data_IF_087693767966
#
_entry.id   IF_087693767966
#
_cell.length_a   1.000
_cell.length_b   1.000
_cell.length_c   1.000
_cell.angle_alpha   90.00
_cell.angle_beta   90.00
_cell.angle_gamma   90.00
#
_symmetry.space_group_name_H-M   'P 1'
#
loop_
_entity.id
_entity.type
_entity.pdbx_description
1 polymer ?
#
# COMPACT_ATOMS: atom_id res chain seq x y z
N UNK A 1 4.58 40.37 -38.74
CA UNK A 1 3.84 40.04 -37.68
C UNK A 1 3.88 38.32 -37.03
N UNK A 2 5.15 37.87 -37.81
CA UNK A 2 5.32 36.54 -38.03
C UNK A 2 6.93 36.28 -37.16
N UNK A 3 7.63 37.38 -37.12
CA UNK A 3 8.94 36.80 -36.13
C UNK A 3 9.12 37.36 -34.84
N UNK A 4 7.95 38.03 -34.43
CA UNK A 4 7.73 37.85 -32.81
C UNK A 4 7.29 37.25 -32.00
N UNK A 5 6.53 36.18 -32.59
CA UNK A 5 5.72 34.92 -32.31
C UNK A 5 6.90 33.57 -32.32
N UNK A 6 7.93 33.79 -32.95
CA UNK A 6 8.76 32.28 -33.27
C UNK A 6 9.78 32.58 -32.22
N UNK A 7 9.92 33.89 -31.79
CA UNK A 7 11.17 33.92 -30.98
C UNK A 7 10.22 33.88 -29.26
N UNK A 8 9.17 34.43 -28.80
CA UNK A 8 8.73 33.90 -27.60
C UNK A 8 7.85 32.36 -27.69
N UNK A 9 7.96 32.10 -29.10
CA UNK A 9 8.09 30.56 -28.36
C UNK A 9 9.34 29.36 -28.18
N UNK A 10 10.32 30.39 -28.92
CA UNK A 10 11.51 29.84 -28.25
C UNK A 10 12.24 29.93 -26.98
N UNK A 11 12.32 31.42 -26.76
CA UNK A 11 12.69 31.88 -25.19
C UNK A 11 11.85 31.55 -24.07
N UNK A 12 10.74 31.15 -24.40
CA UNK A 12 9.70 31.01 -23.14
C UNK A 12 10.12 30.06 -22.14
N UNK A 13 10.15 28.49 -23.15
CA UNK A 13 10.88 27.36 -22.25
C UNK A 13 12.24 27.27 -22.11
N UNK A 14 12.90 28.22 -22.37
CA UNK A 14 14.30 28.35 -21.28
C UNK A 14 14.86 29.32 -20.01
N UNK A 15 13.26 30.84 -20.76
CA UNK A 15 13.04 31.42 -19.64
C UNK A 15 12.51 30.51 -18.05
N UNK A 16 11.29 29.76 -18.32
CA UNK A 16 10.87 28.81 -17.34
C UNK A 16 11.82 27.43 -16.92
N UNK A 17 12.63 27.06 -17.71
CA UNK A 17 13.52 26.29 -17.09
C UNK A 17 14.55 26.70 -16.41
N UNK A 18 14.93 28.04 -17.09
CA UNK A 18 16.17 28.74 -16.15
C UNK A 18 15.34 29.39 -14.54
N UNK A 19 13.90 29.89 -14.71
CA UNK A 19 13.70 30.20 -13.73
C UNK A 19 13.13 28.91 -12.66
N UNK A 20 12.87 27.23 -12.93
CA UNK A 20 12.90 26.37 -12.05
C UNK A 20 14.10 25.86 -11.76
N UNK A 21 15.20 25.81 -12.43
CA UNK A 21 16.36 25.87 -11.97
C UNK A 21 17.07 26.95 -10.51
N UNK A 22 16.44 28.15 -10.83
CA UNK A 22 16.50 28.79 -10.18
C UNK A 22 15.74 28.65 -8.69
N UNK A 23 14.23 27.92 -8.59
CA UNK A 23 13.82 27.84 -7.51
C UNK A 23 14.18 26.46 -7.08
N UNK A 24 14.98 25.68 -7.43
CA UNK A 24 15.45 24.46 -6.75
C UNK A 24 16.90 24.48 -6.31
N UNK A 25 17.68 25.73 -6.98
CA UNK A 25 19.05 25.80 -6.45
C UNK A 25 19.65 26.97 -5.19
N UNK A 26 18.19 28.20 -4.92
CA UNK A 26 18.36 28.96 -3.75
C UNK A 26 17.65 27.93 -2.64
N UNK A 27 17.37 27.50 -2.74
CA UNK A 27 17.03 26.77 -1.09
C UNK A 27 18.14 25.87 -0.61
N UNK A 28 18.78 25.28 -1.50
CA UNK A 28 20.15 24.75 -1.02
C UNK A 28 21.15 25.13 -0.55
N UNK A 29 21.48 26.46 -1.12
CA UNK A 29 22.89 27.49 -0.74
C UNK A 29 22.04 28.25 0.75
N UNK A 30 21.17 28.67 0.89
CA UNK A 30 20.75 29.12 2.22
C UNK A 30 20.51 28.34 3.12
N UNK A 31 20.81 26.83 3.20
CA UNK A 31 20.52 25.95 4.33
C UNK A 31 21.50 25.25 4.83
N UNK A 32 22.93 26.08 4.28
CA UNK A 32 24.27 25.57 4.71
C UNK A 32 24.66 26.63 5.96
N UNK A 33 24.09 27.51 6.19
CA UNK A 33 24.41 28.30 7.32
C UNK A 33 23.42 28.45 8.38
N UNK A 34 22.75 27.76 8.86
CA UNK A 34 21.69 27.54 10.20
C UNK A 34 23.07 26.71 10.72
N UNK A 35 23.57 27.74 12.38
CA UNK A 35 24.71 27.22 13.25
C UNK A 35 23.98 26.14 13.82
N UNK A 36 25.53 25.48 14.25
CA UNK A 36 24.87 24.24 15.36
C UNK A 36 24.42 24.77 16.29
N UNK A 37 23.10 24.31 16.35
CA UNK A 37 22.35 24.15 17.78
C UNK A 37 22.54 22.96 18.40
N UNK A 38 23.24 23.03 19.42
CA UNK A 38 23.30 21.48 20.25
C UNK A 38 21.96 20.26 19.95
N UNK A 39 22.64 19.64 19.77
CA UNK A 39 22.19 18.50 19.21
C UNK A 39 20.88 17.87 20.33
N UNK A 40 19.64 17.95 20.39
CA UNK A 40 18.87 17.60 21.44
C UNK A 40 19.38 15.86 21.61
N UNK A 41 20.01 15.66 22.88
CA UNK A 41 19.74 13.74 22.50
C UNK A 41 18.03 13.60 22.52
N UNK A 42 18.29 12.67 21.66
CA UNK A 42 16.99 11.54 21.70
C UNK A 42 16.87 11.51 20.30
N UNK A 43 17.59 10.79 19.73
CA UNK A 43 16.85 9.85 18.23
C UNK A 43 15.29 9.64 18.11
N UNK A 44 14.89 10.76 17.57
CA UNK A 44 13.41 10.20 17.66
C UNK A 44 12.85 9.79 17.17
N UNK A 45 12.73 8.23 16.64
CA UNK A 45 11.58 6.88 15.54
C UNK A 45 11.06 6.45 16.06
N UNK A 46 10.03 6.21 15.62
CA UNK A 46 8.97 5.27 16.04
C UNK A 46 9.39 3.77 17.24
N UNK A 47 10.85 3.48 16.64
CA UNK A 47 11.32 2.25 16.92
C UNK A 47 12.12 2.72 18.32
N UNK A 48 12.43 3.87 18.91
CA UNK A 48 12.25 4.33 19.85
C UNK A 48 11.48 4.68 20.84
N UNK A 49 10.55 4.39 21.07
CA UNK A 49 9.48 4.96 21.50
C UNK A 49 8.74 3.55 22.51
N UNK A 50 9.23 3.93 23.96
CA UNK A 50 8.93 3.22 24.94
C UNK A 50 7.18 2.51 25.40
N UNK A 51 6.83 2.11 24.53
CA UNK A 51 5.12 1.83 24.81
C UNK A 51 5.19 1.28 26.83
N UNK A 52 4.51 1.89 27.16
CA UNK A 52 3.80 0.93 28.61
C UNK A 52 3.29 -0.37 28.88
N UNK A 53 3.23 -1.32 29.61
CA UNK A 53 2.62 -2.19 29.66
C UNK A 53 1.13 -2.26 29.30
N UNK A 54 0.88 -2.41 28.14
CA UNK A 54 -1.08 -2.52 27.95
C UNK A 54 -1.70 -2.68 29.11
N UNK A 55 -1.08 -4.24 30.33
CA UNK A 55 -1.68 -4.43 31.10
C UNK A 55 -2.33 -3.41 32.07
N UNK A 56 -1.64 -2.31 32.56
CA UNK A 56 -1.06 -1.08 33.49
C UNK A 56 -2.32 -0.06 32.77
N UNK A 57 -2.67 0.02 31.68
CA UNK A 57 -3.03 1.11 31.15
C UNK A 57 -4.07 0.95 30.97
N UNK A 58 -5.53 1.77 30.90
CA UNK A 58 -6.82 1.02 30.63
C UNK A 58 -7.38 2.90 29.82
N UNK A 59 -8.15 2.33 28.50
CA UNK A 59 -8.85 2.84 27.93
C UNK A 59 -10.45 3.52 27.94
N UNK A 60 -10.82 4.20 28.48
CA UNK A 60 -12.53 4.31 28.54
C UNK A 60 -13.26 2.82 29.49
N UNK A 61 -12.57 3.10 30.76
CA UNK A 61 -12.56 1.45 31.82
C UNK A 61 -12.04 0.52 31.11
N UNK A 62 -11.49 0.18 29.76
CA UNK A 62 -11.30 -1.27 29.17
C UNK A 62 -9.69 -1.69 29.34
N UNK A 63 -9.12 -2.46 29.70
CA UNK A 63 -7.49 -2.45 30.22
C UNK A 63 -7.25 -2.55 28.68
N UNK A 64 -6.30 -2.09 27.97
CA UNK A 64 -5.45 -1.89 26.92
C UNK A 64 -5.41 -3.82 26.20
N UNK A 65 -4.78 -4.17 26.95
CA UNK A 65 -4.47 -5.85 26.39
C UNK A 65 -5.81 -6.49 26.29
N UNK A 66 -6.92 -6.10 27.05
CA UNK A 66 -8.54 -6.70 26.40
C UNK A 66 -8.31 -5.77 25.32
N UNK A 67 -8.44 -4.90 25.27
CA UNK A 67 -8.62 -3.66 23.85
C UNK A 67 -8.20 -4.11 22.56
N UNK A 68 -6.74 -4.71 22.75
CA UNK A 68 -6.01 -4.99 21.69
C UNK A 68 -6.27 -6.63 21.20
N UNK A 69 -6.89 -7.62 22.42
CA UNK A 69 -7.18 -8.64 21.83
C UNK A 69 -8.26 -8.75 21.39
N UNK A 70 -9.39 -7.82 21.65
CA UNK A 70 -10.36 -7.64 20.67
C UNK A 70 -10.35 -7.07 19.41
N UNK A 71 -9.48 -6.44 19.05
CA UNK A 71 -9.24 -5.79 17.98
C UNK A 71 -8.67 -7.11 17.22
N UNK A 72 -7.88 -7.41 17.50
CA UNK A 72 -7.36 -8.63 17.18
C UNK A 72 -8.48 -9.82 16.62
N UNK A 73 -9.34 -10.07 17.21
CA UNK A 73 -10.55 -10.67 17.00
C UNK A 73 -11.26 -10.34 15.84
N UNK A 74 -11.57 -9.24 16.07
CA UNK A 74 -12.70 -8.42 14.63
C UNK A 74 -11.52 -8.35 13.54
N UNK A 75 -10.15 -8.29 13.69
CA UNK A 75 -9.43 -8.31 12.38
C UNK A 75 -10.02 -9.89 11.84
N UNK A 76 -9.72 -10.64 12.85
CA UNK A 76 -9.89 -12.14 12.19
C UNK A 76 -11.20 -12.57 11.70
N UNK A 77 -12.40 -11.93 12.08
CA UNK A 77 -13.91 -11.93 11.57
C UNK A 77 -13.57 -11.15 10.62
N UNK A 78 -13.54 -10.19 10.38
CA UNK A 78 -12.81 -9.59 9.11
C UNK A 78 -12.64 -10.41 8.24
N UNK A 79 -11.65 -11.31 8.18
CA UNK A 79 -11.15 -12.23 6.71
C UNK A 79 -12.19 -13.24 6.70
N UNK A 80 -12.84 -14.12 8.12
CA UNK A 80 -13.93 -15.12 7.98
C UNK A 80 -14.68 -14.42 7.20
N UNK A 81 -15.26 -12.97 7.38
CA UNK A 81 -16.21 -12.54 6.55
C UNK A 81 -15.89 -12.36 4.82
N UNK A 82 -14.48 -11.78 4.65
CA UNK A 82 -14.35 -11.72 3.43
C UNK A 82 -13.94 -12.88 2.84
N UNK A 83 -13.53 -14.35 3.44
CA UNK A 83 -13.64 -15.69 3.11
C UNK A 83 -14.99 -16.31 2.51
N UNK A 84 -15.97 -15.58 3.13
CA UNK A 84 -17.43 -16.28 3.17
C UNK A 84 -18.15 -15.37 1.68
N UNK A 85 -17.82 -13.85 1.47
CA UNK A 85 -18.67 -13.20 0.59
C UNK A 85 -17.55 -13.74 -0.77
N UNK A 86 -16.25 -14.44 -0.64
CA UNK A 86 -16.17 -14.94 -1.86
C UNK A 86 -16.37 -16.04 -2.44
N UNK A 87 -16.64 -17.23 -1.58
CA UNK A 87 -17.48 -17.97 -1.57
C UNK A 87 -19.17 -18.04 -2.30
N UNK A 88 -19.43 -16.59 -1.91
CA UNK A 88 -21.10 -16.39 -2.30
C UNK A 88 -20.41 -15.68 -3.61
N UNK A 89 -19.79 -15.18 -4.09
CA UNK A 89 -19.48 -14.42 -5.58
C UNK A 89 -19.33 -15.47 -6.29
N UNK A 90 -18.15 -16.22 -5.88
CA UNK A 90 -18.16 -17.13 -6.70
C UNK A 90 -19.01 -18.17 -7.56
N UNK A 91 -20.02 -18.40 -6.18
CA UNK A 91 -20.93 -19.39 -7.01
C UNK A 91 -22.00 -18.78 -7.55
N UNK A 92 -22.15 -17.42 -7.41
CA UNK A 92 -22.90 -16.84 -8.82
C UNK A 92 -23.31 -17.15 -9.92
N UNK A 93 -24.21 -17.67 -10.74
CA UNK A 93 -23.95 -18.59 -12.31
C UNK A 93 -23.89 -17.25 -12.93
N UNK A 94 -22.91 -17.74 -14.05
CA UNK A 94 -22.04 -17.50 -15.39
C UNK A 94 -22.50 -18.40 -16.56
N UNK A 95 -22.15 -17.56 -17.51
CA UNK A 95 -22.34 -17.89 -18.80
C UNK A 95 -20.71 -18.65 -19.07
N UNK A 96 -20.31 -19.67 -19.86
CA UNK A 96 -19.09 -20.47 -19.90
C UNK A 96 -18.18 -19.18 -20.89
N UNK A 97 -18.63 -18.63 -21.73
CA UNK A 97 -18.17 -17.72 -22.37
C UNK A 97 -17.37 -16.53 -21.47
N UNK A 98 -18.33 -15.69 -20.83
CA UNK A 98 -18.08 -14.85 -20.29
C UNK A 98 -16.96 -15.43 -18.67
N UNK A 99 -17.09 -16.65 -18.47
CA UNK A 99 -16.05 -16.89 -17.09
C UNK A 99 -14.85 -17.34 -17.85
N UNK A 100 -14.55 -17.73 -19.60
CA UNK A 100 -13.46 -17.54 -20.16
C UNK A 100 -12.81 -16.31 -20.46
N UNK A 101 -13.41 -15.03 -20.43
CA UNK A 101 -13.01 -14.01 -20.23
C UNK A 101 -12.45 -13.38 -19.35
N UNK A 102 -13.20 -13.31 -18.35
CA UNK A 102 -12.49 -13.15 -16.89
C UNK A 102 -11.40 -14.04 -16.21
N UNK A 103 -11.08 -15.23 -16.66
CA UNK A 103 -9.93 -15.89 -16.37
C UNK A 103 -8.93 -15.52 -17.53
N UNK A 104 -8.97 -15.58 -18.48
CA UNK A 104 -7.83 -14.29 -19.15
C UNK A 104 -7.54 -13.27 -18.47
N UNK A 105 -8.78 -12.54 -18.08
CA UNK A 105 -8.06 -11.48 -17.44
C UNK A 105 -7.26 -11.46 -16.18
N UNK A 106 -7.39 -12.56 -15.13
CA UNK A 106 -6.59 -13.17 -14.55
C UNK A 106 -5.49 -13.71 -14.90
N UNK A 107 -5.84 -14.44 -15.66
CA UNK A 107 -4.06 -15.14 -16.23
C UNK A 107 -3.37 -13.57 -16.25
N UNK A 108 -3.60 -12.46 -17.05
CA UNK A 108 -3.09 -11.38 -17.12
C UNK A 108 -2.13 -10.63 -16.27
N UNK A 109 -3.12 -10.27 -15.11
CA UNK A 109 -3.21 -9.70 -14.12
C UNK A 109 -2.11 -10.75 -13.10
N UNK A 110 -2.34 -11.51 -13.19
CA UNK A 110 -1.50 -12.62 -12.46
C UNK A 110 -0.20 -12.45 -12.87
N UNK A 111 0.34 -12.74 -14.17
CA UNK A 111 1.90 -12.55 -14.45
C UNK A 111 2.14 -11.48 -14.22
N UNK A 112 1.45 -10.01 -14.47
CA UNK A 112 1.85 -8.67 -14.07
C UNK A 112 2.12 -8.72 -12.59
N UNK A 113 1.37 -9.01 -11.61
CA UNK A 113 0.91 -9.50 -9.99
C UNK A 113 2.56 -9.82 -9.33
N UNK A 114 3.02 -10.96 -10.12
CA UNK A 114 3.85 -11.83 -10.06
C UNK A 114 5.29 -11.19 -10.50
N UNK A 115 5.27 -10.02 -11.44
CA UNK A 115 6.66 -9.91 -12.14
C UNK A 115 6.55 -9.28 -11.24
N UNK A 116 5.77 -7.89 -10.76
CA UNK A 116 5.79 -6.53 -9.95
C UNK A 116 6.30 -7.72 -8.51
N UNK A 117 5.67 -8.49 -7.94
CA UNK A 117 6.02 -9.28 -6.56
C UNK A 117 7.78 -9.26 -6.97
N UNK A 118 8.36 -9.86 -7.92
CA UNK A 118 9.64 -10.16 -7.84
C UNK A 118 9.92 -8.35 -7.87
N UNK A 119 9.77 -7.39 -8.24
CA UNK A 119 10.49 -6.38 -8.28
C UNK A 119 10.38 -6.18 -6.96
N UNK A 120 9.11 -6.23 -6.22
CA UNK A 120 9.05 -5.61 -4.81
C UNK A 120 10.37 -6.43 -4.08
N UNK A 121 10.12 -7.53 -4.66
CA UNK A 121 11.37 -8.54 -3.77
C UNK A 121 13.06 -8.29 -3.67
N UNK A 122 13.35 -7.20 -4.82
CA UNK A 122 14.56 -6.86 -5.19
C UNK A 122 14.70 -5.89 -4.21
N UNK A 123 13.72 -4.74 -4.10
CA UNK A 123 13.59 -3.28 -3.74
C UNK A 123 13.39 -4.39 -2.23
N UNK A 124 12.66 -4.97 -1.53
CA UNK A 124 12.87 -5.42 -0.45
C UNK A 124 14.32 -5.62 0.65
N UNK A 125 15.36 -6.23 -0.90
CA UNK A 125 16.35 -6.86 -0.34
C UNK A 125 17.33 -5.82 -0.03
N UNK A 126 17.45 -4.80 -1.17
CA UNK A 126 17.90 -3.49 -1.03
C UNK A 126 17.51 -2.59 0.58
N UNK A 127 16.13 -2.49 0.63
CA UNK A 127 15.43 -1.85 2.24
C UNK A 127 16.07 -2.77 3.11
N UNK A 128 16.40 -3.91 3.13
CA UNK A 128 17.09 -4.70 4.42
C UNK A 128 18.23 -4.57 4.46
N UNK A 129 18.77 -4.39 3.48
CA UNK A 129 20.16 -4.38 3.53
C UNK A 129 20.40 -2.61 4.43
N UNK A 130 19.55 -1.58 3.94
CA UNK A 130 19.54 -0.25 4.63
C UNK A 130 19.15 -0.57 6.00
N UNK A 131 18.17 -0.97 6.59
CA UNK A 131 17.74 -1.41 7.67
C UNK A 131 18.91 -1.86 8.69
N UNK A 132 19.98 -3.00 7.93
CA UNK A 132 20.51 -3.30 8.89
C UNK A 132 21.89 -2.25 9.54
N UNK A 133 22.39 -1.41 8.41
CA UNK A 133 23.06 -0.71 8.18
C UNK A 133 22.32 0.56 9.20
N UNK A 134 21.55 1.51 9.38
CA UNK A 134 20.73 2.21 9.59
C UNK A 134 20.55 1.83 11.18
N UNK A 135 20.00 0.59 11.37
CA UNK A 135 19.24 0.42 12.89
C UNK A 135 20.11 -0.52 13.47
N UNK A 136 21.23 -1.14 13.06
CA UNK A 136 22.27 -2.06 13.16
C UNK A 136 23.50 -1.63 13.78
N UNK A 137 24.20 -0.97 12.66
CA UNK A 137 25.17 -0.37 13.05
C UNK A 137 24.90 1.39 13.27
N UNK A 138 24.67 2.18 12.49
CA UNK A 138 24.65 3.65 13.08
C UNK A 138 23.96 3.87 14.25
N UNK A 139 22.60 3.06 15.07
CA UNK A 139 21.75 3.25 16.28
C UNK A 139 21.98 2.56 16.76
N UNK A 140 23.04 1.69 16.76
CA UNK A 140 23.80 0.48 17.53
C UNK A 140 22.31 -0.36 18.65
N UNK A 141 21.12 -0.68 17.83
CA UNK A 141 20.17 -1.26 18.05
C UNK A 141 20.31 -2.92 18.45
N UNK A 142 19.81 -3.40 19.61
CA UNK A 142 20.05 -4.73 19.76
C UNK A 142 19.93 -5.64 18.96
N UNK A 143 20.29 -7.08 18.43
CA UNK A 143 20.18 -7.63 17.58
C UNK A 143 18.28 -8.36 17.55
N UNK A 144 18.45 -7.96 18.45
CA UNK A 144 17.48 -8.96 18.22
C UNK A 144 15.94 -7.95 17.88
N UNK A 145 16.23 -6.93 17.92
CA UNK A 145 15.17 -5.69 17.45
C UNK A 145 15.17 -5.73 16.17
N UNK A 146 16.18 -5.76 15.68
CA UNK A 146 16.64 -5.43 14.16
C UNK A 146 15.78 -6.71 13.14
N UNK A 147 16.07 -7.50 13.86
CA UNK A 147 16.09 -9.48 13.45
C UNK A 147 14.51 -8.77 13.58
N UNK A 148 13.20 -8.29 14.27
CA UNK A 148 12.26 -8.16 14.77
C UNK A 148 11.52 -6.99 13.31
N UNK A 149 12.36 -6.32 13.62
CA UNK A 149 11.94 -5.21 12.22
C UNK A 149 11.87 -5.41 10.79
N UNK A 150 13.00 -6.81 10.42
CA UNK A 150 12.95 -7.25 9.26
C UNK A 150 11.74 -7.97 9.45
N UNK A 151 11.69 -8.88 10.47
CA UNK A 151 10.35 -9.78 9.88
C UNK A 151 9.12 -8.91 9.99
N UNK A 152 8.78 -8.10 10.47
CA UNK A 152 7.23 -7.58 9.97
C UNK A 152 7.29 -6.64 9.19
N UNK A 153 9.18 -5.86 8.90
CA UNK A 153 8.26 -5.86 7.17
C UNK A 153 8.33 -7.00 6.35
N UNK A 154 8.68 -7.86 6.24
CA UNK A 154 8.57 -8.98 5.11
C UNK A 154 7.14 -9.47 5.12
N UNK A 155 6.80 -9.86 6.39
CA UNK A 155 5.09 -10.17 6.68
C UNK A 155 4.21 -8.70 6.73
N UNK A 156 4.78 -7.53 6.47
CA UNK A 156 3.72 -6.53 6.12
C UNK A 156 3.39 -6.00 4.64
N UNK A 157 5.21 -6.79 3.42
CA UNK A 157 4.93 -6.65 2.18
C UNK A 157 4.03 -7.78 1.49
N UNK A 158 4.12 -9.02 2.29
CA UNK A 158 3.67 -10.84 2.06
C UNK A 158 2.20 -10.39 2.14
N UNK A 159 1.92 -9.27 3.48
CA UNK A 159 0.54 -9.14 3.64
C UNK A 159 -0.57 -8.90 2.32
N UNK A 160 0.37 -7.45 2.19
CA UNK A 160 -0.07 -6.46 1.09
C UNK A 160 -0.03 -6.83 -0.43
N UNK A 161 0.56 -8.12 -0.80
CA UNK A 161 0.85 -8.68 -1.49
C UNK A 161 -0.56 -9.75 -1.88
N UNK A 162 -0.58 -10.10 -0.55
CA UNK A 162 -1.51 -11.74 -0.60
C UNK A 162 -3.04 -10.79 -1.15
N UNK A 163 -3.11 -9.82 0.07
CA UNK A 163 -4.47 -9.04 -0.39
C UNK A 163 -4.74 -8.36 -1.18
N UNK A 164 -3.44 -8.07 -2.20
CA UNK A 164 -3.38 -7.68 -3.79
C UNK A 164 -4.40 -8.76 -4.59
N UNK A 165 -3.10 -10.08 -4.57
CA UNK A 165 -3.74 -11.26 -5.31
C UNK A 165 -5.44 -11.63 -4.84
N UNK A 166 -5.44 -10.96 -4.21
CA UNK A 166 -7.20 -11.90 -3.01
C UNK A 166 -7.74 -10.90 -4.28
N UNK A 167 -8.00 -9.47 -4.05
CA UNK A 167 -9.02 -8.37 -4.84
C UNK A 167 -8.57 -8.41 -6.34
N UNK A 168 -8.00 -9.08 -7.10
CA UNK A 168 -7.66 -9.49 -8.27
C UNK A 168 -8.65 -10.32 -8.90
N UNK A 169 -8.57 -11.55 -8.07
CA UNK A 169 -9.23 -13.06 -8.01
C UNK A 169 -10.66 -12.64 -7.61
N UNK A 170 -11.32 -11.84 -7.03
CA UNK A 170 -12.52 -11.62 -6.32
C UNK A 170 -13.30 -10.45 -7.31
N UNK A 171 -12.28 -9.19 -7.76
CA UNK A 171 -12.93 -8.71 -8.95
C UNK A 171 -12.97 -9.33 -10.21
N UNK A 172 -12.30 -10.29 -10.32
CA UNK A 172 -12.52 -10.99 -11.83
C UNK A 172 -13.36 -11.82 -11.63
N UNK A 173 -14.23 -12.60 -10.63
CA UNK A 173 -15.33 -13.47 -10.11
C UNK A 173 -16.37 -12.25 -10.75
N UNK A 174 -16.19 -11.01 -9.54
CA UNK A 174 -17.44 -10.12 -9.82
C UNK A 174 -17.95 -9.96 -11.15
N UNK A 175 -16.73 -9.44 -11.89
CA UNK A 175 -16.96 -8.75 -13.35
C UNK A 175 -17.77 -9.88 -14.07
N UNK A 176 -17.45 -10.99 -14.46
CA UNK A 176 -18.44 -11.71 -15.21
C UNK A 176 -19.45 -11.81 -14.96
N UNK A 177 -19.82 -12.46 -13.38
CA UNK A 177 -20.87 -12.83 -12.80
C UNK A 177 -21.90 -11.07 -12.73
N UNK A 178 -21.49 -10.28 -12.64
CA UNK A 178 -22.25 -8.74 -13.40
C UNK A 178 -22.45 -8.92 -14.75
N UNK A 179 -21.31 -9.17 -15.41
CA UNK A 179 -21.69 -8.90 -16.81
C UNK A 179 -23.31 -10.26 -17.23
N UNK A 180 -22.77 -11.41 -16.53
CA UNK A 180 -24.11 -11.99 -17.03
C UNK A 180 -25.57 -11.48 -16.14
N UNK A 181 -25.19 -10.94 -15.36
CA UNK A 181 -26.52 -10.55 -14.46
C UNK A 181 -27.38 -9.13 -15.63
N UNK A 182 -26.71 -8.25 -15.79
CA UNK A 182 -27.29 -7.55 -17.03
C UNK A 182 -28.21 -8.19 -17.51
N UNK A 183 -27.46 -9.33 -18.51
CA UNK A 183 -28.57 -10.06 -19.39
C UNK A 183 -29.99 -10.00 -18.87
N UNK A 184 -30.44 -10.19 -17.64
CA UNK A 184 -31.61 -10.39 -16.91
C UNK A 184 -32.65 -8.78 -16.88
N UNK A 185 -31.50 -7.66 -17.28
CA UNK A 185 -32.29 -6.19 -17.47
C UNK A 185 -32.67 -5.66 -16.13
N UNK A 186 -32.35 -6.23 -15.00
CA UNK A 186 -32.56 -5.98 -13.76
C UNK A 186 -31.64 -4.85 -13.07
N UNK A 187 -31.47 -3.80 -12.61
CA UNK A 187 -30.07 -2.76 -12.28
C UNK A 187 -29.88 -3.35 -10.59
N UNK A 188 -30.82 -3.81 -10.37
CA UNK A 188 -30.19 -4.13 -8.64
C UNK A 188 -28.50 -5.10 -8.52
N UNK A 189 -28.76 -6.00 -9.21
CA UNK A 189 -27.24 -7.45 -9.11
C UNK A 189 -26.44 -6.40 -9.76
N UNK A 190 -26.33 -5.76 -10.53
CA UNK A 190 -25.06 -4.34 -11.15
C UNK A 190 -24.89 -3.76 -10.31
N UNK A 191 -24.96 -3.39 -9.45
CA UNK A 191 -24.27 -2.70 -8.13
C UNK A 191 -23.97 -3.82 -7.03
N UNK A 192 -25.01 -5.01 -6.90
CA UNK A 192 -24.90 -5.40 -5.61
C UNK A 192 -23.80 -6.23 -5.52
N UNK A 193 -23.53 -6.95 -6.81
CA UNK A 193 -22.19 -8.03 -7.03
C UNK A 193 -20.61 -7.41 -6.70
N UNK A 194 -20.62 -5.95 -7.23
CA UNK A 194 -19.10 -5.48 -7.54
C UNK A 194 -18.91 -5.00 -6.10
N UNK A 195 -20.34 -4.42 -5.08
CA UNK A 195 -20.50 -4.11 -4.26
C UNK A 195 -19.86 -5.06 -3.06
N UNK A 196 -20.51 -6.24 -3.34
CA UNK A 196 -20.40 -7.80 -2.24
C UNK A 196 -19.02 -7.76 -2.43
N UNK A 197 -18.41 -7.93 -3.33
CA UNK A 197 -16.96 -8.38 -3.85
C UNK A 197 -15.64 -7.00 -3.31
N UNK A 198 -16.29 -6.02 -3.48
CA UNK A 198 -15.53 -4.67 -2.60
C UNK A 198 -15.70 -4.66 -1.14
N UNK A 199 -16.38 -5.00 -0.73
CA UNK A 199 -16.51 -5.24 0.87
C UNK A 199 -16.06 -6.68 1.24
N UNK A 200 -15.37 -7.44 0.30
CA UNK A 200 -14.73 -8.45 1.03
C UNK A 200 -13.33 -8.48 1.00
N UNK A 201 -12.97 -7.17 0.11
CA UNK A 201 -11.56 -7.44 -0.13
C UNK A 201 -10.90 -6.25 1.72
#
# INVERSE_FOLDING_TARGET
MNRMNSLCRRTLPLLLLALLVAAVVTPAALAQTAGSMPAAPHGGGEASLKIPDLGQVAFVGVGGRALLMTGLLVCVLGLVFGLVIFRQVRALPVHASMREISELIYETCKTYLITQGKFLLILEAFIAAIIVLYFGVLLRFDAAKVVIILLFSVVGIGGSYGVAWFGIRINTFANSRTAFASLRGGPYPLHAIPLKAGMSI
#
